data_IF_566353497461
#
_entry.id   IF_566353497461
#
_cell.length_a   1.000
_cell.length_b   1.000
_cell.length_c   1.000
_cell.angle_alpha   90.00
_cell.angle_beta   90.00
_cell.angle_gamma   90.00
#
_symmetry.space_group_name_H-M   'P 1'
#
loop_
_entity.id
_entity.type
_entity.pdbx_description
1 polymer ?
#
# COMPACT_ATOMS: atom_id res chain seq x y z
N UNK A 1 45.88 -10.19 -64.43
CA UNK A 1 44.36 -10.41 -63.40
C UNK A 1 44.97 -9.77 -62.36
N UNK A 2 44.39 -8.28 -61.62
CA UNK A 2 44.80 -8.12 -60.32
C UNK A 2 42.77 -7.75 -59.85
N UNK A 3 42.84 -8.97 -58.88
CA UNK A 3 41.32 -8.88 -58.16
C UNK A 3 41.57 -7.84 -56.46
N UNK A 4 40.63 -6.74 -56.91
CA UNK A 4 40.38 -5.56 -56.03
C UNK A 4 39.59 -6.38 -55.13
N UNK A 5 39.86 -6.35 -53.88
CA UNK A 5 39.09 -7.00 -52.99
C UNK A 5 38.56 -5.66 -52.00
N UNK A 6 36.61 -5.28 -52.47
CA UNK A 6 36.34 -4.07 -51.38
C UNK A 6 35.58 -4.83 -50.47
N UNK A 7 36.75 -3.97 -49.15
CA UNK A 7 36.33 -4.44 -47.63
C UNK A 7 35.14 -3.65 -47.45
N UNK A 8 33.74 -3.64 -47.22
CA UNK A 8 32.52 -3.21 -46.95
C UNK A 8 32.96 -3.08 -45.71
N UNK A 9 33.43 -1.86 -44.47
CA UNK A 9 33.22 -1.55 -43.86
C UNK A 9 31.79 -1.16 -43.01
N UNK A 10 31.13 -1.71 -42.11
CA UNK A 10 30.16 -2.12 -41.86
C UNK A 10 30.38 -0.82 -40.75
N UNK A 11 30.04 0.19 -39.82
CA UNK A 11 29.87 1.11 -39.01
C UNK A 11 28.92 0.77 -38.32
N UNK A 12 28.72 -0.07 -37.37
CA UNK A 12 27.72 -0.36 -36.24
C UNK A 12 27.54 0.87 -35.73
N UNK A 13 26.23 1.78 -36.20
CA UNK A 13 25.85 2.83 -35.18
C UNK A 13 25.23 2.63 -34.06
N UNK A 14 25.46 2.02 -33.19
CA UNK A 14 25.59 2.11 -31.66
C UNK A 14 24.78 2.79 -31.09
N UNK A 15 23.64 3.43 -30.94
CA UNK A 15 22.86 4.65 -30.66
C UNK A 15 22.32 4.43 -28.91
N UNK A 16 23.64 4.80 -28.64
CA UNK A 16 23.51 4.31 -26.70
C UNK A 16 22.22 5.50 -26.53
N UNK A 17 21.36 4.83 -26.18
CA UNK A 17 19.53 5.43 -25.37
C UNK A 17 20.12 5.42 -24.51
N UNK A 18 20.38 7.15 -23.68
CA UNK A 18 20.76 7.33 -22.91
C UNK A 18 18.96 7.42 -22.16
N UNK A 19 18.75 6.10 -21.58
CA UNK A 19 17.44 5.94 -20.66
C UNK A 19 18.00 7.21 -19.87
N UNK A 20 17.14 8.15 -20.31
CA UNK A 20 16.93 9.12 -18.74
C UNK A 20 16.09 8.25 -17.75
N UNK A 21 16.58 8.08 -16.27
CA UNK A 21 16.07 7.40 -15.47
C UNK A 21 14.24 7.78 -15.34
N UNK A 22 13.37 7.38 -15.44
CA UNK A 22 11.97 7.63 -15.27
C UNK A 22 11.77 8.14 -14.52
N UNK A 23 10.80 9.13 -14.98
CA UNK A 23 10.63 10.63 -14.14
C UNK A 23 9.43 9.50 -13.15
N UNK A 24 9.67 9.58 -11.77
CA UNK A 24 8.39 9.29 -10.84
C UNK A 24 6.93 9.87 -11.21
N UNK A 25 6.46 9.53 -11.40
CA UNK A 25 4.82 9.99 -11.46
C UNK A 25 4.02 8.87 -10.84
N UNK A 26 3.92 9.11 -9.99
CA UNK A 26 2.51 8.53 -9.13
C UNK A 26 1.28 8.75 -8.61
N UNK A 27 0.64 8.75 -8.13
CA UNK A 27 -0.76 8.49 -7.57
C UNK A 27 -1.01 8.23 -5.90
N UNK A 28 -1.63 8.60 -5.08
CA UNK A 28 -2.05 8.18 -4.09
C UNK A 28 -3.48 7.57 -4.33
N UNK A 29 -3.70 6.19 -3.61
CA UNK A 29 -4.86 6.02 -3.30
C UNK A 29 -5.44 5.75 -1.46
N UNK A 30 -6.18 6.22 -1.41
CA UNK A 30 -6.44 6.52 -0.12
C UNK A 30 -7.60 5.22 0.35
N UNK A 31 -7.41 4.85 1.24
CA UNK A 31 -8.32 3.32 1.83
C UNK A 31 -9.40 3.84 2.92
N UNK A 32 -8.81 4.59 3.86
CA UNK A 32 -9.56 5.08 4.89
C UNK A 32 -10.28 6.05 4.27
N UNK A 33 -11.57 5.74 5.31
CA UNK A 33 -12.69 6.35 4.78
C UNK A 33 -13.53 6.06 3.65
N UNK A 34 -12.71 4.85 2.82
CA UNK A 34 -13.37 4.92 1.41
C UNK A 34 -12.97 6.32 0.56
N UNK A 35 -12.05 6.89 0.83
CA UNK A 35 -12.29 8.26 -0.10
C UNK A 35 -11.70 7.44 -1.06
N UNK A 36 -11.12 6.69 -1.85
CA UNK A 36 -10.72 6.36 -3.38
C UNK A 36 -10.88 4.82 -3.82
N UNK A 37 -10.73 4.15 -2.63
CA UNK A 37 -10.65 2.49 -2.70
C UNK A 37 -10.76 1.60 -1.31
N UNK A 38 -11.83 0.44 -1.59
CA UNK A 38 -12.71 0.67 -2.15
C UNK A 38 -13.75 1.62 -2.31
N UNK A 39 -14.70 1.77 -2.89
CA UNK A 39 -15.86 2.45 -3.42
C UNK A 39 -16.64 2.30 -2.23
N UNK A 40 -17.31 2.95 -1.30
CA UNK A 40 -18.68 2.35 -0.02
C UNK A 40 -19.12 1.62 -0.79
N UNK A 41 -19.86 1.12 -1.98
CA UNK A 41 -21.08 0.22 -2.44
C UNK A 41 -19.88 -0.93 -2.59
N UNK A 42 -18.69 -1.34 -2.93
CA UNK A 42 -17.96 -1.88 -3.03
C UNK A 42 -17.81 -2.77 -1.78
N UNK A 43 -17.35 -2.46 -0.60
CA UNK A 43 -17.23 -3.00 0.57
C UNK A 43 -18.18 -4.45 0.75
N UNK A 44 -16.98 -5.01 1.27
CA UNK A 44 -17.31 -6.57 0.78
C UNK A 44 -17.42 -7.23 0.15
N UNK A 45 -17.99 -6.61 -1.05
CA UNK A 45 -17.68 -7.06 -2.73
C UNK A 45 -16.43 -7.22 -3.04
N UNK A 46 -16.11 -8.23 -3.38
CA UNK A 46 -14.47 -8.43 -3.90
C UNK A 46 -14.34 -8.64 -4.99
N UNK A 47 -15.33 -9.11 -6.28
CA UNK A 47 -15.05 -9.05 -7.49
C UNK A 47 -15.41 -7.63 -7.89
N UNK A 48 -16.13 -6.80 -7.07
CA UNK A 48 -16.34 -5.49 -7.53
C UNK A 48 -15.42 -4.58 -7.25
N UNK A 49 -15.11 -4.72 -6.00
CA UNK A 49 -13.04 -3.84 -5.78
C UNK A 49 -11.95 -4.70 -6.42
N UNK A 50 -12.30 -5.84 -6.47
CA UNK A 50 -10.95 -6.24 -8.24
C UNK A 50 -11.29 -5.59 -9.16
N UNK A 51 -12.28 -5.72 -10.05
CA UNK A 51 -12.86 -4.79 -11.21
C UNK A 51 -12.42 -3.41 -10.79
N UNK A 52 -13.08 -2.48 -9.99
CA UNK A 52 -12.17 -1.42 -9.59
C UNK A 52 -10.97 -0.59 -10.07
N UNK A 53 -10.51 -1.88 -9.31
CA UNK A 53 -8.81 -1.42 -8.97
C UNK A 53 -8.03 -1.58 -10.27
N UNK A 54 -9.06 -2.65 -10.73
CA UNK A 54 -8.39 -2.59 -12.51
C UNK A 54 -8.02 -1.51 -13.88
N UNK A 55 -9.59 -1.18 -13.51
CA UNK A 55 -10.34 0.14 -14.36
C UNK A 55 -9.46 1.23 -13.48
N UNK A 56 -9.23 1.40 -12.47
CA UNK A 56 -8.28 2.31 -11.79
C UNK A 56 -6.76 2.25 -12.31
N UNK A 57 -6.26 0.66 -12.45
CA UNK A 57 -4.59 0.79 -12.63
C UNK A 57 -4.81 1.23 -14.35
N UNK A 58 -5.46 0.73 -15.36
CA UNK A 58 -6.05 1.27 -16.32
C UNK A 58 -5.92 3.11 -16.95
N UNK A 59 -6.54 3.15 -16.24
CA UNK A 59 -5.96 4.68 -16.68
C UNK A 59 -5.25 5.21 -15.94
N UNK A 60 -4.24 4.71 -14.66
CA UNK A 60 -2.98 5.19 -14.22
C UNK A 60 -2.22 4.83 -15.83
N UNK A 61 -2.15 3.68 -16.27
CA UNK A 61 -1.70 3.38 -17.83
C UNK A 61 -1.45 4.27 -18.33
N UNK A 62 -2.71 4.77 -18.73
CA UNK A 62 -3.32 5.77 -19.80
C UNK A 62 -2.57 7.04 -19.60
N UNK A 63 -2.33 7.46 -18.36
CA UNK A 63 -1.86 8.70 -17.84
C UNK A 63 -0.60 8.58 -18.29
N UNK A 64 0.17 7.53 -18.14
CA UNK A 64 1.26 7.56 -18.42
C UNK A 64 1.99 7.27 -16.87
N UNK A 65 1.23 7.24 -15.58
CA UNK A 65 1.44 6.88 -14.55
C UNK A 65 2.37 5.71 -14.00
N UNK A 66 3.18 5.79 -13.55
CA UNK A 66 4.41 4.58 -13.49
C UNK A 66 4.78 3.97 -11.65
N UNK A 67 3.92 4.68 -10.96
CA UNK A 67 3.50 3.95 -9.97
C UNK A 67 2.22 4.59 -9.46
N UNK A 68 1.69 3.57 -7.83
CA UNK A 68 0.92 3.86 -6.64
C UNK A 68 1.31 4.46 -6.18
N UNK A 69 0.71 4.69 -4.77
CA UNK A 69 1.07 4.69 -3.59
C UNK A 69 0.14 4.26 -2.87
N UNK A 70 -0.45 3.16 -2.79
CA UNK A 70 -1.78 2.01 -1.81
C UNK A 70 -1.61 2.11 -0.51
N UNK A 71 -2.70 2.72 0.28
CA UNK A 71 -3.10 2.59 1.13
C UNK A 71 -3.22 1.31 1.77
N UNK A 72 -2.05 0.69 2.69
CA UNK A 72 -2.85 -0.44 3.05
C UNK A 72 -3.03 -1.10 4.51
N UNK A 73 -2.23 -0.25 5.50
CA UNK A 73 -2.65 0.04 6.80
C UNK A 73 -3.07 1.71 7.30
N UNK A 74 -4.05 1.90 7.12
CA UNK A 74 -5.11 2.88 8.06
C UNK A 74 -5.24 3.53 9.14
N UNK A 75 -5.52 2.18 9.96
CA UNK A 75 -5.84 2.37 11.55
C UNK A 75 -5.65 1.35 11.88
N UNK A 76 -4.38 0.66 12.09
CA UNK A 76 -4.00 -0.27 12.69
C UNK A 76 -4.76 -1.38 12.39
N UNK A 77 -5.02 -1.64 11.07
CA UNK A 77 -5.81 -3.10 10.35
C UNK A 77 -5.11 -2.97 9.17
N UNK A 78 -5.70 -3.68 8.33
CA UNK A 78 -4.51 -4.51 7.27
C UNK A 78 -5.90 -4.34 5.93
N UNK A 79 -5.54 -4.33 4.91
CA UNK A 79 -6.08 -4.65 3.49
C UNK A 79 -5.50 -5.78 2.84
N UNK A 80 -4.39 -6.30 3.62
CA UNK A 80 -3.60 -7.60 2.64
C UNK A 80 -3.91 -8.42 4.17
N UNK A 81 -3.61 -10.10 3.99
CA UNK A 81 -3.38 -11.07 5.03
C UNK A 81 -2.12 -10.82 5.44
N UNK A 82 -2.97 -10.03 6.82
CA UNK A 82 -2.11 -9.90 8.11
C UNK A 82 -2.12 -10.91 9.52
N UNK A 83 -0.98 -11.27 9.56
CA UNK A 83 -1.22 -12.12 10.63
C UNK A 83 -0.92 -11.21 11.89
N UNK A 84 -0.53 -10.16 12.01
CA UNK A 84 -0.32 -9.13 13.04
C UNK A 84 -1.43 -8.61 13.57
N UNK A 85 -2.12 -7.95 12.08
CA UNK A 85 -3.41 -7.13 12.55
C UNK A 85 -4.31 -7.68 12.07
N UNK A 86 -5.72 -7.15 12.26
CA UNK A 86 -7.01 -7.59 11.95
C UNK A 86 -7.31 -7.21 10.54
N UNK A 87 -7.97 -7.52 9.79
CA UNK A 87 -8.59 -6.96 8.26
C UNK A 87 -9.40 -5.72 8.29
N UNK A 88 -9.16 -4.65 7.82
CA UNK A 88 -9.67 -3.48 8.22
C UNK A 88 -11.34 -3.41 7.60
N UNK A 89 -11.85 -2.70 8.90
CA UNK A 89 -13.38 -2.79 8.54
C UNK A 89 -13.81 -1.92 6.97
N UNK A 90 -13.00 -1.14 6.57
CA UNK A 90 -12.85 0.08 4.90
C UNK A 90 -13.16 -1.50 3.91
N UNK A 91 -12.57 -2.04 4.09
CA UNK A 91 -12.46 -3.38 2.92
C UNK A 91 -13.75 -4.66 3.22
N UNK A 92 -14.25 -4.61 4.56
CA UNK A 92 -15.01 -5.71 4.49
C UNK A 92 -16.20 -5.30 5.32
N UNK A 93 -16.17 -4.22 5.71
CA UNK A 93 -17.36 -3.50 6.67
C UNK A 93 -17.54 -3.53 8.06
N UNK A 94 -16.81 -4.75 8.44
CA UNK A 94 -16.15 -5.16 9.90
C UNK A 94 -14.71 -5.28 10.35
N UNK A 95 -14.22 -4.29 11.08
CA UNK A 95 -12.55 -5.18 11.56
C UNK A 95 -12.63 -6.51 12.06
N UNK A 96 -11.35 -6.65 10.96
CA UNK A 96 -11.26 -8.71 12.09
C UNK A 96 -12.09 -9.67 10.83
N UNK A 97 -12.78 -9.67 10.63
CA UNK A 97 -14.10 -10.11 9.12
C UNK A 97 -12.92 -10.28 8.10
N UNK A 98 -12.78 -11.88 7.95
CA UNK A 98 -11.31 -12.28 6.59
C UNK A 98 -11.94 -11.77 5.32
N UNK A 99 -11.80 -11.10 4.51
CA UNK A 99 -11.42 -11.18 3.33
C UNK A 99 -11.35 -12.37 2.43
N UNK A 100 -11.90 -13.08 1.05
CA UNK A 100 -11.71 -13.90 0.49
C UNK A 100 -10.71 -13.88 -0.27
N UNK A 101 -9.91 -12.67 -0.59
CA UNK A 101 -8.65 -12.23 -1.25
C UNK A 101 -7.83 -11.39 -0.77
N UNK A 102 -6.62 -11.34 -0.85
CA UNK A 102 -5.71 -10.55 -0.21
C UNK A 102 -5.31 -9.36 -1.40
N UNK A 103 -6.02 -8.10 -1.22
CA UNK A 103 -6.02 -6.87 -2.29
C UNK A 103 -4.85 -6.28 -2.35
N UNK A 104 -3.50 -6.46 -1.26
CA UNK A 104 -2.10 -6.17 -1.84
C UNK A 104 -1.32 -7.23 -2.74
N UNK A 105 -1.45 -8.23 -2.25
CA UNK A 105 -1.12 -9.39 -3.69
C UNK A 105 -2.03 -8.94 -5.50
N UNK A 106 -2.83 -9.13 -4.86
CA UNK A 106 -3.87 -8.11 -6.47
C UNK A 106 -3.69 -7.20 -6.76
N UNK A 107 -3.18 -6.05 -5.99
CA UNK A 107 -2.42 -4.98 -6.40
C UNK A 107 -1.19 -4.94 -7.29
N UNK A 108 -0.02 -5.73 -6.44
CA UNK A 108 1.03 -5.68 -7.08
C UNK A 108 1.01 -6.83 -8.34
N UNK A 109 0.27 -7.36 -8.43
CA UNK A 109 -0.58 -8.66 -9.58
C UNK A 109 -0.76 -7.63 -10.72
N UNK A 110 -1.33 -7.27 -10.94
CA UNK A 110 -2.44 -6.31 -12.01
C UNK A 110 -1.40 -5.18 -12.13
N UNK A 111 -0.94 -4.20 -11.29
CA UNK A 111 0.20 -2.94 -11.50
C UNK A 111 1.16 -3.26 -12.32
N UNK A 112 2.00 -4.26 -12.07
CA UNK A 112 3.38 -4.65 -12.34
C UNK A 112 2.96 -5.30 -13.74
N UNK A 113 1.92 -5.89 -14.14
CA UNK A 113 1.31 -6.35 -15.49
C UNK A 113 1.39 -4.78 -16.55
N UNK A 114 1.39 -4.05 -15.86
CA UNK A 114 1.15 -2.76 -16.51
C UNK A 114 2.60 -1.88 -16.50
N UNK A 115 3.50 -2.41 -15.71
CA UNK A 115 4.18 -1.68 -15.34
C UNK A 115 4.39 -0.49 -14.76
N UNK A 116 3.56 -0.37 -13.25
CA UNK A 116 3.29 0.42 -12.54
C UNK A 116 3.73 0.28 -11.45
N UNK A 117 5.05 0.76 -10.81
CA UNK A 117 5.30 0.12 -9.16
C UNK A 117 4.29 0.17 -7.77
N UNK A 118 4.69 -0.64 -7.22
CA UNK A 118 3.96 -0.36 -6.21
C UNK A 118 4.61 -0.10 -4.68
N UNK A 119 4.12 0.94 -4.25
CA UNK A 119 4.15 1.78 -3.24
C UNK A 119 3.07 1.24 -2.12
N UNK A 120 3.81 0.52 -0.93
CA UNK A 120 2.53 0.75 0.33
C UNK A 120 2.72 2.01 1.07
N UNK A 121 1.20 2.30 1.26
CA UNK A 121 1.24 3.56 2.27
C UNK A 121 0.34 2.56 3.93
N UNK A 122 1.21 3.02 4.53
CA UNK A 122 0.99 2.94 6.05
C UNK A 122 0.96 4.08 7.16
N UNK A 123 0.01 4.38 7.41
CA UNK A 123 0.18 5.18 9.00
C UNK A 123 0.20 4.12 10.28
N UNK A 124 1.75 4.72 10.84
CA UNK A 124 2.27 4.13 11.86
C UNK A 124 1.59 3.87 13.40
N UNK A 125 0.88 5.09 13.42
CA UNK A 125 0.39 5.49 14.92
C UNK A 125 -1.05 5.39 14.76
N UNK A 126 -2.00 5.65 14.01
CA UNK A 126 -3.36 5.95 14.23
C UNK A 126 -3.99 4.57 14.50
N UNK A 127 -4.89 4.57 15.45
CA UNK A 127 -5.61 3.17 16.05
C UNK A 127 -7.12 3.51 15.43
N UNK A 128 -7.68 4.42 15.65
CA UNK A 128 -9.30 5.16 15.80
C UNK A 128 -9.09 6.03 14.57
N UNK A 129 -10.46 5.60 13.89
CA UNK A 129 -10.53 7.08 13.09
C UNK A 129 -11.21 8.16 13.62
N UNK A 130 -12.07 9.51 13.72
CA UNK A 130 -13.14 10.34 14.59
C UNK A 130 -13.55 9.64 15.20
N UNK A 131 -13.69 9.70 16.68
CA UNK A 131 -14.85 9.73 16.68
C UNK A 131 -15.03 7.70 17.38
N UNK A 132 -14.38 7.17 16.48
CA UNK A 132 -13.60 5.37 17.12
C UNK A 132 -13.82 5.32 18.51
N UNK A 133 -14.29 4.05 18.88
CA UNK A 133 -14.33 3.53 20.15
C UNK A 133 -12.93 2.39 20.19
N UNK A 134 -12.43 2.58 21.26
CA UNK A 134 -11.24 1.09 21.41
C UNK A 134 -11.90 -0.01 21.71
N UNK A 135 -13.23 0.00 22.31
CA UNK A 135 -13.40 -1.08 23.15
C UNK A 135 -14.21 -1.90 21.43
N UNK A 136 -14.37 -1.06 20.61
CA UNK A 136 -15.22 -1.57 19.03
C UNK A 136 -14.14 -2.08 18.38
N UNK A 137 -12.66 -2.32 18.43
CA UNK A 137 -11.10 -3.16 17.91
C UNK A 137 -12.04 -4.81 18.14
N UNK A 138 -11.90 -4.84 16.65
CA UNK A 138 -11.86 -6.50 16.51
C UNK A 138 -11.27 -7.50 17.93
N UNK A 139 -11.66 -8.54 17.96
CA UNK A 139 -11.05 -9.41 18.84
C UNK A 139 -9.70 -9.79 18.69
N UNK A 140 -8.98 -10.09 17.90
CA UNK A 140 -7.91 -10.31 17.71
C UNK A 140 -6.60 -8.99 17.29
N UNK A 141 -7.20 -8.03 17.61
CA UNK A 141 -6.68 -6.47 17.43
C UNK A 141 -5.19 -6.41 18.74
N UNK A 142 -4.52 -6.45 18.37
CA UNK A 142 -3.57 -6.12 19.33
C UNK A 142 -3.55 -5.44 20.84
N UNK A 143 -4.64 -4.17 20.50
CA UNK A 143 -5.01 -4.01 21.99
C UNK A 143 -5.57 -4.32 22.77
N UNK A 144 -6.35 -5.73 22.84
CA UNK A 144 -6.73 -6.69 24.00
C UNK A 144 -5.17 -7.43 24.31
N UNK A 145 -4.10 -7.64 23.93
CA UNK A 145 -3.03 -7.96 24.70
C UNK A 145 -2.39 -7.70 25.17
N UNK A 146 -2.15 -6.16 24.54
CA UNK A 146 -1.32 -4.46 25.09
C UNK A 146 -1.81 -3.50 25.10
N UNK A 147 -2.99 -3.53 26.20
CA UNK A 147 -3.76 -1.97 26.38
C UNK A 147 -2.73 -1.16 26.38
N UNK A 148 -1.47 -1.03 27.15
CA UNK A 148 -0.36 0.00 27.89
C UNK A 148 0.44 0.49 26.36
N UNK A 149 0.06 0.23 24.98
CA UNK A 149 0.58 0.02 24.60
C UNK A 149 0.18 1.31 23.70
N UNK A 150 -1.16 2.05 23.92
CA UNK A 150 -2.04 2.92 23.50
C UNK A 150 -2.52 4.05 24.06
N UNK A 151 -2.75 5.46 23.56
CA UNK A 151 -2.76 6.48 24.22
C UNK A 151 -4.13 7.06 23.88
N UNK A 152 -5.15 7.44 23.95
CA UNK A 152 -5.78 8.96 23.72
C UNK A 152 -5.49 10.02 23.67
N UNK A 153 -6.02 10.76 22.71
CA UNK A 153 -5.69 11.71 22.35
C UNK A 153 -6.74 12.93 21.47
N UNK A 154 -7.57 13.63 22.23
CA UNK A 154 -8.55 14.01 21.77
C UNK A 154 -9.64 13.13 21.92
N UNK A 155 -10.47 12.83 20.61
CA UNK A 155 -11.22 12.09 20.08
C UNK A 155 -10.72 10.65 19.28
N UNK A 156 -9.28 9.94 19.86
CA UNK A 156 -8.96 9.26 18.47
C UNK A 156 -8.11 8.65 19.39
N UNK A 157 -7.54 7.32 19.34
CA UNK A 157 -6.46 6.36 19.76
C UNK A 157 -5.06 6.21 19.27
N UNK A 158 -4.17 6.36 19.45
CA UNK A 158 -3.34 6.15 18.81
C UNK A 158 -1.96 5.09 19.37
N UNK A 159 -0.75 4.36 18.75
CA UNK A 159 0.07 3.66 19.58
C UNK A 159 0.98 5.13 19.99
N UNK A 160 1.38 4.55 21.48
CA UNK A 160 2.39 5.00 22.39
C UNK A 160 4.07 5.29 21.31
N UNK A 161 4.18 6.30 20.68
CA UNK A 161 5.84 6.00 19.93
C UNK A 161 6.43 6.64 20.56
N UNK A 162 6.56 6.23 22.10
CA UNK A 162 7.74 6.92 23.04
C UNK A 162 8.02 5.15 23.82
N UNK A 163 6.95 4.44 23.14
CA UNK A 163 7.53 3.11 23.75
C UNK A 163 8.30 2.38 22.94
N UNK A 164 8.88 1.57 23.21
CA UNK A 164 10.06 0.77 22.33
C UNK A 164 9.04 -0.20 21.49
N UNK A 165 8.33 -0.88 22.76
CA UNK A 165 7.46 -2.47 22.48
C UNK A 165 7.00 -2.01 20.85
N UNK A 166 5.97 -0.80 21.07
CA UNK A 166 5.45 -0.32 19.74
C UNK A 166 6.08 0.16 18.68
N UNK A 167 7.11 0.52 18.75
CA UNK A 167 7.78 0.83 17.88
C UNK A 167 8.50 -0.74 17.30
N UNK A 168 8.84 -1.76 17.97
CA UNK A 168 9.54 -3.13 17.98
C UNK A 168 8.05 -3.57 16.70
N UNK A 169 7.23 -3.05 17.28
CA UNK A 169 5.69 -3.88 16.52
C UNK A 169 5.79 -3.68 15.16
N UNK A 170 5.96 -1.83 15.37
CA UNK A 170 5.49 -1.34 13.79
C UNK A 170 6.50 -2.02 13.09
N UNK A 171 8.07 -2.36 13.21
CA UNK A 171 8.95 -3.08 12.69
C UNK A 171 8.71 -4.13 12.19
N UNK A 172 8.19 -4.77 13.01
CA UNK A 172 7.40 -5.82 12.45
C UNK A 172 6.45 -5.89 11.43
N UNK A 173 5.71 -5.17 11.78
CA UNK A 173 4.42 -5.01 10.71
C UNK A 173 5.16 -4.31 8.88
N UNK A 174 5.99 -3.63 9.14
CA UNK A 174 7.52 -3.74 7.93
C UNK A 174 8.01 -4.36 7.46
N UNK A 175 8.61 -5.40 8.29
CA UNK A 175 9.07 -6.56 7.75
C UNK A 175 8.30 -7.82 7.05
N UNK A 176 6.62 -7.45 7.69
CA UNK A 176 5.79 -8.53 6.88
C UNK A 176 5.80 -8.08 5.45
N UNK A 177 5.61 -6.92 5.43
CA UNK A 177 4.86 -6.30 3.82
C UNK A 177 6.35 -6.68 2.99
N UNK A 178 7.65 -6.15 3.51
CA UNK A 178 8.49 -6.00 2.46
C UNK A 178 9.10 -7.68 2.48
N UNK A 179 8.45 -8.78 3.35
CA UNK A 179 9.33 -9.63 2.87
C UNK A 179 8.66 -10.49 2.40
N UNK A 180 7.01 -10.56 2.67
CA UNK A 180 5.94 -11.44 1.61
C UNK A 180 5.14 -10.48 0.37
N UNK A 181 5.30 -9.45 0.22
CA UNK A 181 5.06 -8.61 -1.24
C UNK A 181 5.94 -8.37 -1.90
N UNK A 182 5.77 -8.23 -3.26
CA UNK A 182 6.70 -7.63 -4.11
C UNK A 182 5.74 -6.37 -4.49
N UNK A 183 6.88 -5.06 -3.47
CA UNK A 183 6.58 -3.85 -3.06
C UNK A 183 7.73 -3.25 -3.51
N UNK A 184 7.77 -1.69 -4.17
CA UNK A 184 9.10 -1.49 -4.41
C UNK A 184 9.44 0.06 -3.37
N UNK A 185 8.26 0.29 -2.20
CA UNK A 185 8.78 1.33 -1.31
C UNK A 185 7.48 1.15 -0.23
N UNK A 186 7.69 1.82 0.78
CA UNK A 186 6.93 2.04 2.10
C UNK A 186 6.74 3.88 2.09
N UNK A 187 5.58 4.04 2.11
CA UNK A 187 5.33 5.46 2.34
C UNK A 187 4.82 5.50 3.68
N UNK A 188 5.00 7.02 4.34
CA UNK A 188 4.52 7.26 5.62
C UNK A 188 4.44 8.71 5.34
N UNK A 189 3.13 8.91 5.33
CA UNK A 189 2.50 10.58 5.75
C UNK A 189 3.18 11.39 6.96
N UNK A 190 2.78 12.62 6.50
CA UNK A 190 3.26 13.45 7.93
C UNK A 190 2.37 13.64 8.70
N UNK A 191 1.37 13.30 9.14
CA UNK A 191 0.58 13.41 9.95
C UNK A 191 0.37 12.08 11.16
N UNK A 192 1.66 11.90 11.86
CA UNK A 192 1.93 10.99 12.75
C UNK A 192 1.16 11.03 14.72
N UNK A 193 1.85 12.27 14.83
CA UNK A 193 1.11 12.99 15.75
C UNK A 193 -0.03 14.12 15.42
N UNK A 194 -0.97 13.95 16.64
CA UNK A 194 -2.36 14.62 16.32
C UNK A 194 -1.95 16.13 16.94
N UNK A 195 -2.47 17.07 16.14
CA UNK A 195 -2.14 18.43 16.36
C UNK A 195 -2.82 18.98 17.75
N UNK A 196 -2.45 19.88 18.62
CA UNK A 196 -2.24 20.69 19.29
C UNK A 196 -3.78 20.81 19.55
#
# INVERSE_FOLDING_TARGET
>A
MKKTFLTSIFVACECLSFASEPYFRATWVSTVANIDFPTKAAIGNYEQQKADMVAMLDEFQKMNLNAIVFQVRPTADALYASELEPWSAWLTGKQGEAATYDPLEFVCKEAHKRGIDVHVWINPYRVTGGGGKIEDLAPNHVYHKHPEWFLKYGTQWYFAPHLQETRDFLCKVVADLVTRYDIEAIHMDDYFYPYP
#
